data_IF_232947933346
#
_entry.id   IF_232947933346
#
_cell.length_a   1.000
_cell.length_b   1.000
_cell.length_c   1.000
_cell.angle_alpha   90.00
_cell.angle_beta   90.00
_cell.angle_gamma   90.00
#
_symmetry.space_group_name_H-M   'P 1'
#
loop_
_entity.id
_entity.type
_entity.pdbx_description
1 polymer ?
#
# COMPACT_ATOMS: atom_id res chain seq x y z
N UNK A 1 21.96 7.03 8.79
CA UNK A 1 20.51 6.32 9.41
C UNK A 1 20.12 6.26 10.35
N UNK A 2 20.81 4.52 10.60
CA UNK A 2 20.38 4.61 12.11
C UNK A 2 20.50 5.05 13.37
N UNK A 3 21.48 6.10 13.21
CA UNK A 3 21.98 7.02 14.07
C UNK A 3 21.03 8.00 14.81
N UNK A 4 20.06 8.57 13.65
CA UNK A 4 19.15 8.97 13.67
C UNK A 4 17.88 8.77 14.11
N UNK A 5 17.23 7.30 13.76
CA UNK A 5 16.42 6.69 14.11
C UNK A 5 16.66 6.06 15.88
N UNK A 6 17.99 5.95 16.10
CA UNK A 6 18.15 5.84 17.60
C UNK A 6 18.01 6.93 18.29
N UNK A 7 18.67 8.28 18.12
CA UNK A 7 17.92 9.85 18.28
C UNK A 7 16.40 9.81 18.74
N UNK A 8 15.95 9.60 17.65
CA UNK A 8 14.55 9.70 17.60
C UNK A 8 13.34 8.66 18.72
N UNK A 9 14.01 7.43 18.71
CA UNK A 9 13.05 6.15 20.21
C UNK A 9 13.90 6.75 21.34
N UNK A 10 15.08 7.54 21.34
CA UNK A 10 15.60 7.96 22.96
C UNK A 10 14.88 9.12 22.95
N UNK A 11 14.19 9.51 22.62
CA UNK A 11 13.57 10.88 23.03
C UNK A 11 12.12 10.61 23.86
N UNK A 12 11.57 9.46 23.44
CA UNK A 12 10.36 9.21 23.72
C UNK A 12 8.78 9.90 23.24
N UNK A 13 9.27 10.39 22.26
CA UNK A 13 8.29 11.85 21.78
C UNK A 13 8.01 10.69 20.47
N UNK A 14 6.94 11.07 19.70
CA UNK A 14 5.83 10.48 18.87
C UNK A 14 4.90 9.10 19.19
N UNK A 15 5.27 8.39 17.96
CA UNK A 15 3.50 7.73 18.27
C UNK A 15 4.43 5.63 18.65
N UNK A 16 3.84 5.28 19.59
CA UNK A 16 4.19 4.03 20.37
C UNK A 16 3.78 2.81 20.21
N UNK A 17 3.60 1.56 19.30
CA UNK A 17 2.59 0.33 19.66
C UNK A 17 3.44 -0.30 20.36
N UNK A 18 2.89 -0.79 21.32
CA UNK A 18 3.40 -1.84 22.36
C UNK A 18 4.88 -1.34 22.76
N UNK A 19 5.02 -0.19 23.29
CA UNK A 19 6.03 0.34 23.74
C UNK A 19 7.49 0.42 22.94
N UNK A 20 7.24 0.22 21.73
CA UNK A 20 8.48 0.60 20.90
C UNK A 20 7.59 1.51 19.68
N UNK A 21 8.61 2.69 19.92
CA UNK A 21 8.83 3.90 19.00
C UNK A 21 8.93 3.76 17.45
N UNK A 22 7.61 4.15 16.51
CA UNK A 22 7.37 4.05 15.22
C UNK A 22 8.34 4.86 14.94
N UNK A 23 9.25 4.87 13.92
CA UNK A 23 9.67 5.46 12.92
C UNK A 23 10.04 4.60 11.70
N UNK A 24 9.35 5.29 10.43
CA UNK A 24 9.49 4.42 9.19
C UNK A 24 10.29 5.31 8.35
N UNK A 25 11.01 4.33 7.43
CA UNK A 25 12.10 5.07 6.69
C UNK A 25 13.28 4.01 5.73
N UNK A 26 12.84 4.44 4.54
CA UNK A 26 13.35 3.99 3.47
C UNK A 26 14.03 4.95 2.52
N UNK A 27 15.27 3.87 2.11
CA UNK A 27 16.20 5.34 1.19
C UNK A 27 16.15 7.08 2.38
N UNK A 28 15.72 7.91 1.19
CA UNK A 28 16.04 8.44 1.28
C UNK A 28 14.19 9.12 1.64
N UNK A 29 13.46 8.58 2.03
CA UNK A 29 11.57 8.59 2.69
C UNK A 29 11.79 8.58 3.69
N UNK A 30 11.44 9.39 4.66
CA UNK A 30 10.95 9.38 5.72
C UNK A 30 9.55 9.86 6.42
N UNK A 31 9.29 8.63 7.58
CA UNK A 31 7.85 9.06 7.96
C UNK A 31 7.67 9.25 9.80
N UNK A 32 7.40 9.85 9.90
CA UNK A 32 6.96 10.36 11.09
C UNK A 32 5.89 10.31 11.53
N UNK A 33 5.45 9.80 12.81
CA UNK A 33 4.52 9.62 13.49
C UNK A 33 3.72 9.92 14.76
N UNK A 34 3.03 11.33 15.07
CA UNK A 34 3.21 11.79 16.47
C UNK A 34 1.19 12.32 16.52
N UNK A 35 0.78 11.44 18.17
CA UNK A 35 -0.45 11.71 18.12
C UNK A 35 -0.69 13.23 18.58
N UNK A 36 0.45 14.38 18.81
CA UNK A 36 0.08 15.33 18.86
C UNK A 36 1.37 16.21 17.98
N UNK A 37 0.56 17.57 18.02
CA UNK A 37 1.24 18.57 16.93
C UNK A 37 2.60 18.90 17.29
N UNK A 38 2.97 19.39 19.10
CA UNK A 38 3.76 19.49 19.72
C UNK A 38 4.89 18.53 19.95
N UNK A 39 4.67 16.81 19.70
CA UNK A 39 4.98 15.84 19.42
C UNK A 39 6.05 16.08 17.68
N UNK A 40 5.37 16.14 16.99
CA UNK A 40 5.75 15.94 15.72
C UNK A 40 6.60 17.57 15.66
N UNK A 41 6.50 18.39 15.93
CA UNK A 41 7.41 19.36 16.10
C UNK A 41 8.62 19.37 16.37
N UNK A 42 8.85 18.62 17.43
CA UNK A 42 10.22 18.36 18.31
C UNK A 42 10.59 16.96 17.60
N UNK A 43 10.36 16.42 16.95
CA UNK A 43 10.60 15.63 15.90
C UNK A 43 11.35 15.77 14.78
N UNK A 44 10.12 17.14 14.32
CA UNK A 44 10.85 17.65 12.81
C UNK A 44 12.47 18.34 13.17
N UNK A 45 12.16 19.01 13.93
CA UNK A 45 13.22 20.24 15.16
C UNK A 45 14.98 19.17 14.88
N UNK A 46 14.47 17.56 15.54
CA UNK A 46 15.21 16.67 15.73
C UNK A 46 16.05 16.30 14.64
N UNK A 47 14.98 16.28 13.70
CA UNK A 47 15.78 15.58 12.14
C UNK A 47 16.22 16.90 11.70
N UNK A 48 15.87 18.12 11.61
CA UNK A 48 16.85 19.03 10.95
C UNK A 48 18.04 18.99 11.62
N UNK A 49 17.83 19.42 12.41
CA UNK A 49 19.52 19.55 13.23
C UNK A 49 20.67 18.19 13.03
N UNK A 50 20.05 17.22 13.01
CA UNK A 50 20.28 15.92 12.60
C UNK A 50 20.91 16.33 10.89
N UNK A 51 20.15 16.30 10.79
CA UNK A 51 20.54 16.87 8.57
C UNK A 51 21.72 17.55 8.38
N UNK A 52 21.61 19.15 9.32
CA UNK A 52 22.50 19.64 9.18
C UNK A 52 23.92 19.54 9.81
N UNK A 53 23.73 18.72 10.95
CA UNK A 53 25.14 18.65 11.50
C UNK A 53 25.94 17.02 10.46
N UNK A 54 25.18 16.75 9.24
CA UNK A 54 25.44 15.69 8.39
C UNK A 54 25.68 16.53 7.04
N UNK A 55 25.26 18.18 6.65
CA UNK A 55 25.29 18.74 5.78
C UNK A 55 24.30 18.35 4.52
N UNK A 56 23.29 17.89 5.28
CA UNK A 56 21.91 17.20 4.25
C UNK A 56 21.12 18.18 4.29
N UNK A 57 20.10 18.30 3.65
CA UNK A 57 18.72 19.74 3.84
C UNK A 57 17.28 18.70 2.98
N UNK A 58 16.50 18.76 3.92
CA UNK A 58 15.17 18.23 3.22
C UNK A 58 14.32 18.79 2.83
N UNK A 59 13.61 18.08 1.36
CA UNK A 59 12.72 19.06 0.57
C UNK A 59 11.34 19.39 0.96
N UNK A 60 11.45 20.62 1.56
CA UNK A 60 9.75 21.23 1.60
C UNK A 60 8.92 21.13 0.92
N UNK A 61 9.89 20.95 -0.42
CA UNK A 61 8.39 20.79 -1.15
C UNK A 61 7.75 19.68 -1.69
N UNK A 62 8.67 18.69 -1.28
CA UNK A 62 8.57 16.65 -1.03
C UNK A 62 7.83 16.52 0.13
N UNK A 63 8.16 17.41 0.95
CA UNK A 63 7.68 17.24 2.22
C UNK A 63 6.18 17.42 2.30
N UNK A 64 5.06 16.40 2.96
CA UNK A 64 3.61 16.96 3.17
C UNK A 64 3.22 16.46 4.15
N UNK A 65 2.23 16.87 5.04
CA UNK A 65 1.74 16.70 6.12
C UNK A 65 0.45 16.07 5.61
N UNK A 66 0.30 14.83 6.70
CA UNK A 66 -1.29 14.37 6.91
C UNK A 66 -1.70 14.38 8.04
N UNK A 67 -3.01 15.04 8.07
CA UNK A 67 -3.84 14.60 9.63
C UNK A 67 -4.72 13.71 9.53
N UNK A 68 -4.26 12.49 10.49
CA UNK A 68 -6.12 11.51 10.48
C UNK A 68 -6.76 12.29 11.20
N UNK A 69 -8.13 11.94 10.95
CA UNK A 69 -9.21 12.47 11.66
C UNK A 69 -10.24 11.70 12.03
N UNK A 70 -10.68 11.84 13.80
CA UNK A 70 -11.76 11.00 13.88
C UNK A 70 -12.62 11.07 13.91
N UNK A 71 -13.09 10.55 12.85
CA UNK A 71 -14.82 10.85 11.55
C UNK A 71 -15.25 11.90 11.38
N UNK A 72 -15.81 12.54 11.62
CA UNK A 72 -16.25 14.40 10.85
C UNK A 72 -15.55 15.16 11.49
N UNK A 73 -14.66 15.25 12.54
CA UNK A 73 -14.33 16.09 12.84
C UNK A 73 -12.89 17.34 12.22
N UNK A 74 -13.27 18.24 12.13
CA UNK A 74 -12.59 19.16 11.53
C UNK A 74 -11.96 19.41 12.85
N UNK A 75 -10.37 19.74 12.09
CA UNK A 75 -9.06 20.24 13.12
C UNK A 75 -8.31 21.53 12.46
N UNK A 76 -8.58 22.95 13.08
CA UNK A 76 -7.66 23.87 12.83
C UNK A 76 -6.43 23.55 13.78
N UNK A 77 -5.22 23.58 12.80
CA UNK A 77 -4.19 22.97 13.17
C UNK A 77 -2.83 24.17 12.78
N UNK A 78 -1.97 24.40 13.69
CA UNK A 78 -1.21 26.00 13.28
C UNK A 78 0.21 25.36 12.22
N UNK A 79 0.35 25.83 11.71
CA UNK A 79 1.14 25.09 10.35
C UNK A 79 2.52 24.76 11.10
N UNK A 80 2.85 23.78 10.51
CA UNK A 80 4.17 23.16 10.45
C UNK A 80 4.83 23.35 9.91
N UNK A 81 5.86 23.52 10.14
CA UNK A 81 7.35 23.72 9.32
C UNK A 81 8.27 23.02 9.19
N UNK A 82 9.10 22.99 8.00
CA UNK A 82 10.42 22.11 7.47
C UNK A 82 11.01 23.31 7.00
N UNK A 83 12.80 23.20 7.80
CA UNK A 83 13.39 24.20 6.94
C UNK A 83 12.55 25.69 7.09
N UNK A 84 11.88 26.42 7.83
CA UNK A 84 11.14 27.39 8.13
C UNK A 84 10.15 27.44 6.79
N UNK A 85 10.21 26.65 6.35
CA UNK A 85 8.76 26.77 4.96
C UNK A 85 7.63 25.70 5.89
N UNK A 86 6.43 26.26 5.39
CA UNK A 86 4.98 25.52 6.26
C UNK A 86 5.03 24.32 5.30
N UNK A 87 5.05 23.21 5.91
CA UNK A 87 4.86 22.05 4.95
C UNK A 87 2.71 21.86 4.27
N UNK A 88 3.27 21.66 3.11
CA UNK A 88 1.83 21.81 2.40
C UNK A 88 0.94 19.60 3.17
N UNK A 89 -0.54 20.55 3.41
CA UNK A 89 -1.53 19.67 4.11
C UNK A 89 -2.05 18.84 2.96
N UNK A 90 -2.13 17.77 2.80
CA UNK A 90 -2.95 17.23 2.13
C UNK A 90 -3.57 15.57 2.90
N UNK A 91 -4.23 15.03 2.02
CA UNK A 91 -5.70 14.30 2.39
C UNK A 91 -5.33 12.80 1.47
N UNK A 92 -3.97 12.78 0.57
CA UNK A 92 -3.32 11.55 0.56
C UNK A 92 -2.31 11.89 0.11
N UNK A 93 -1.40 10.73 0.27
CA UNK A 93 0.02 11.02 0.21
C UNK A 93 0.30 9.41 -0.71
N UNK A 94 1.21 9.57 -1.61
CA UNK A 94 1.79 8.17 -2.24
C UNK A 94 3.31 7.87 -1.10
N UNK A 95 2.92 6.67 -1.05
CA UNK A 95 4.49 6.19 0.05
C UNK A 95 4.93 4.89 -0.49
N UNK A 96 6.10 4.57 -0.76
CA UNK A 96 6.60 3.39 -1.42
C UNK A 96 5.80 2.94 -2.78
N UNK A 97 5.03 3.76 -3.10
CA UNK A 97 4.31 3.28 -4.21
C UNK A 97 2.62 2.62 -3.79
N UNK A 98 2.15 2.69 -3.10
CA UNK A 98 1.09 2.45 -1.74
C UNK A 98 0.48 4.31 -1.87
N UNK A 99 -0.90 4.32 -1.96
CA UNK A 99 -1.81 5.69 -1.37
C UNK A 99 -2.18 5.37 -0.18
N UNK A 100 -1.98 5.87 0.71
CA UNK A 100 -2.38 6.58 2.02
C UNK A 100 -3.56 7.66 2.12
N UNK A 101 -5.07 7.38 3.04
CA UNK A 101 -5.27 8.53 3.02
C UNK A 101 -5.65 8.62 4.06
N UNK A 102 -6.44 10.06 4.13
CA UNK A 102 -6.75 10.69 5.77
C UNK A 102 -7.98 10.14 6.48
N UNK A 103 -8.45 9.21 5.80
CA UNK A 103 -9.76 8.03 6.01
C UNK A 103 -9.43 6.54 6.54
N UNK A 104 -7.90 6.00 6.20
CA UNK A 104 -7.01 5.64 6.53
C UNK A 104 -8.36 4.07 5.06
N UNK A 105 -8.90 4.78 4.01
CA UNK A 105 -8.81 3.76 2.85
C UNK A 105 -8.49 3.69 1.84
N UNK A 106 -8.39 2.07 1.69
CA UNK A 106 -7.45 1.46 0.45
C UNK A 106 -8.27 1.68 -0.68
N UNK A 107 -9.78 2.04 -0.55
CA UNK A 107 -10.26 2.15 -2.20
C UNK A 107 -9.12 2.25 -3.63
N UNK A 108 -8.40 3.77 -2.90
CA UNK A 108 -7.66 4.18 -3.82
C UNK A 108 -6.70 3.47 -4.47
N UNK A 109 -5.82 2.62 -3.37
CA UNK A 109 -5.13 1.66 -3.86
C UNK A 109 -5.25 0.66 -4.31
N UNK A 110 -6.57 0.06 -4.09
CA UNK A 110 -6.83 -1.04 -4.58
C UNK A 110 -7.28 -0.87 -6.05
N UNK A 111 -8.00 0.46 -6.56
CA UNK A 111 -8.49 0.36 -8.09
C UNK A 111 -6.76 0.71 -8.86
N UNK A 112 -6.13 1.02 -7.98
CA UNK A 112 -4.74 1.61 -8.75
C UNK A 112 -4.25 0.10 -9.12
N UNK A 113 -3.65 -0.81 -7.96
CA UNK A 113 -3.80 -2.31 -8.32
C UNK A 113 -4.23 -2.53 -9.24
N UNK A 114 -5.72 -2.73 -9.41
CA UNK A 114 -6.51 -3.39 -10.16
C UNK A 114 -6.23 -2.71 -11.77
N UNK A 115 -6.04 -1.36 -11.73
CA UNK A 115 -5.90 -1.00 -13.46
C UNK A 115 -4.02 -1.63 -13.52
N UNK A 116 -3.02 -1.66 -12.86
CA UNK A 116 -2.40 -2.26 -13.04
C UNK A 116 -2.24 -3.82 -13.46
N UNK A 117 -2.72 -4.08 -12.76
CA UNK A 117 -2.87 -5.79 -13.08
C UNK A 117 -4.01 -5.95 -14.70
N UNK A 118 -4.92 -5.16 -14.93
CA UNK A 118 -5.48 -5.05 -16.81
C UNK A 118 -4.39 -4.88 -16.86
N UNK A 119 -3.45 -3.62 -16.80
CA UNK A 119 -3.06 -3.77 -18.26
C UNK A 119 -1.56 -4.69 -18.00
N UNK A 120 -1.00 -4.98 -17.18
CA UNK A 120 -0.32 -6.36 -17.33
C UNK A 120 -0.95 -7.16 -18.26
N UNK A 121 -2.24 -8.09 -17.49
CA UNK A 121 -3.22 -8.91 -18.01
C UNK A 121 -2.84 -9.01 -19.61
N UNK A 122 -3.28 -7.85 -19.78
CA UNK A 122 -3.83 -7.24 -21.25
C UNK A 122 -2.30 -7.00 -22.53
N UNK A 123 -1.48 -6.67 -21.48
CA UNK A 123 0.16 -7.42 -22.25
C UNK A 123 0.30 -8.34 -22.50
N UNK A 124 0.06 -9.42 -21.61
CA UNK A 124 0.27 -10.75 -21.00
C UNK A 124 -0.29 -11.49 -22.67
N UNK A 125 -1.97 -11.23 -22.92
CA UNK A 125 -3.19 -11.65 -23.40
C UNK A 125 -2.56 -10.98 -24.79
N UNK A 126 -2.33 -10.13 -25.28
CA UNK A 126 -1.52 -9.33 -27.13
C UNK A 126 -0.29 -10.09 -27.24
N UNK A 127 0.62 -10.11 -26.51
CA UNK A 127 2.09 -10.56 -26.74
C UNK A 127 2.35 -11.95 -26.78
N UNK A 128 1.82 -12.49 -26.14
CA UNK A 128 1.84 -14.19 -26.15
C UNK A 128 0.33 -15.07 -26.50
N UNK A 129 -0.17 -14.38 -27.70
CA UNK A 129 -1.54 -14.98 -28.02
C UNK A 129 -1.12 -15.87 -28.72
N UNK A 130 -0.08 -16.24 -29.23
CA UNK A 130 0.23 -17.70 -30.24
C UNK A 130 0.73 -18.61 -29.50
N UNK A 131 0.82 -18.05 -27.80
CA UNK A 131 1.28 -19.57 -26.67
C UNK A 131 0.81 -20.49 -26.34
N UNK A 132 1.02 -21.09 -25.88
CA UNK A 132 -0.15 -22.24 -25.17
C UNK A 132 -0.27 -21.98 -24.19
N UNK A 133 -1.57 -22.96 -23.85
CA UNK A 133 -2.70 -22.64 -22.45
C UNK A 133 -1.42 -22.78 -21.16
N UNK A 134 -0.57 -23.55 -20.99
CA UNK A 134 0.03 -23.82 -19.82
C UNK A 134 1.46 -22.64 -19.48
N UNK A 135 1.78 -22.20 -20.99
CA UNK A 135 2.65 -21.13 -20.61
C UNK A 135 2.20 -19.81 -20.18
N UNK A 136 0.68 -19.97 -21.10
CA UNK A 136 -0.23 -18.55 -20.30
C UNK A 136 -0.48 -18.48 -19.12
N UNK A 137 -0.89 -19.68 -18.31
CA UNK A 137 -1.14 -20.00 -17.24
C UNK A 137 0.32 -19.41 -15.86
N UNK A 138 1.39 -19.73 -16.72
CA UNK A 138 2.56 -19.68 -15.90
C UNK A 138 3.15 -18.20 -15.78
N UNK A 139 2.79 -17.53 -16.93
CA UNK A 139 3.27 -16.36 -17.06
C UNK A 139 2.23 -15.10 -15.93
N UNK A 140 0.93 -15.60 -16.54
CA UNK A 140 -0.27 -14.93 -15.37
C UNK A 140 0.30 -14.90 -14.12
N UNK A 141 0.86 -16.33 -13.69
CA UNK A 141 0.85 -16.56 -12.24
C UNK A 141 1.87 -15.75 -12.09
N UNK A 142 3.07 -15.72 -12.72
CA UNK A 142 4.65 -15.02 -12.37
C UNK A 142 4.41 -13.24 -12.35
N UNK A 143 3.75 -12.82 -13.46
CA UNK A 143 3.55 -11.24 -13.24
C UNK A 143 2.04 -10.61 -12.48
N UNK A 144 0.76 -11.16 -12.44
CA UNK A 144 -0.02 -10.95 -12.30
C UNK A 144 -0.73 -10.82 -11.01
N UNK A 145 0.97 -12.31 -9.98
CA UNK A 145 -0.43 -13.00 -8.84
C UNK A 145 0.73 -11.93 -7.99
N UNK A 146 1.85 -10.92 -8.37
CA UNK A 146 2.26 -10.76 -7.26
C UNK A 146 1.65 -9.47 -7.16
N UNK A 147 0.72 -8.99 -5.97
CA UNK A 147 -0.21 -7.99 -5.83
C UNK A 147 0.56 -7.53 -4.92
N UNK A 148 1.43 -6.30 -5.29
CA UNK A 148 2.49 -5.24 -4.43
C UNK A 148 1.30 -5.10 -3.47
N UNK A 149 2.23 -4.76 -2.19
CA UNK A 149 1.13 -4.23 -0.87
C UNK A 149 0.17 -4.67 -0.44
N UNK A 150 -0.70 -5.85 -1.09
CA UNK A 150 -1.95 -6.16 -1.17
C UNK A 150 -2.60 -6.41 0.40
N UNK A 151 -1.57 -6.82 1.49
CA UNK A 151 -1.36 -7.55 2.35
C UNK A 151 -1.62 -5.85 3.54
N UNK A 152 -1.18 -4.65 3.22
CA UNK A 152 -1.57 -3.30 3.97
C UNK A 152 -3.04 -3.18 3.87
N UNK A 153 -3.99 -3.49 2.63
CA UNK A 153 -5.24 -3.28 2.49
C UNK A 153 -6.10 -3.76 3.80
N UNK A 154 -6.90 -3.29 4.95
CA UNK A 154 -7.36 -3.27 5.69
C UNK A 154 -8.83 -2.71 5.77
N UNK A 155 -8.68 -1.26 5.54
CA UNK A 155 -10.10 -0.83 5.74
C UNK A 155 -10.51 -0.81 3.84
N UNK A 156 -11.50 -1.70 3.46
CA UNK A 156 -11.92 -1.50 1.82
C UNK A 156 -13.16 -2.04 2.09
N UNK A 157 -13.57 -1.06 0.91
CA UNK A 157 -14.89 -0.99 0.43
C UNK A 157 -15.46 -2.55 -0.46
N UNK A 158 -16.33 -3.41 -0.01
CA UNK A 158 -16.72 -4.67 -0.16
C UNK A 158 -16.64 -4.85 -2.11
N UNK A 159 -17.30 -3.49 -2.64
CA UNK A 159 -17.49 -2.90 -4.11
C UNK A 159 -15.77 -3.37 -4.88
N UNK A 160 -15.22 -2.64 -4.12
CA UNK A 160 -13.66 -2.73 -4.70
C UNK A 160 -12.78 -3.79 -4.63
N UNK A 161 -13.03 -4.32 -3.60
CA UNK A 161 -12.56 -5.70 -3.11
C UNK A 161 -13.00 -6.69 -4.15
N UNK A 162 -14.40 -6.59 -4.72
CA UNK A 162 -15.17 -7.57 -5.50
C UNK A 162 -14.71 -7.42 -6.93
N UNK A 163 -14.29 -6.06 -7.40
CA UNK A 163 -13.96 -5.31 -8.62
C UNK A 163 -12.26 -6.13 -8.74
N UNK A 164 -11.69 -6.12 -7.89
CA UNK A 164 -10.62 -6.93 -8.26
C UNK A 164 -10.68 -8.06 -8.30
N UNK A 165 -11.16 -8.94 -7.35
CA UNK A 165 -11.36 -10.20 -7.32
C UNK A 165 -12.13 -11.22 -8.49
N UNK A 166 -12.58 -9.76 -9.30
CA UNK A 166 -12.89 -10.45 -10.64
C UNK A 166 -12.11 -10.61 -11.62
N UNK A 167 -11.16 -9.20 -11.68
CA UNK A 167 -10.15 -9.18 -12.55
C UNK A 167 -8.82 -10.14 -12.05
N UNK A 168 -8.85 -10.14 -11.09
CA UNK A 168 -7.71 -11.36 -10.51
C UNK A 168 -7.99 -12.70 -10.84
N UNK A 169 -9.36 -13.49 -10.73
CA UNK A 169 -10.10 -14.47 -11.51
C UNK A 169 -10.42 -14.80 -12.63
N UNK A 170 -9.58 -14.45 -13.90
CA UNK A 170 -9.67 -14.50 -14.83
C UNK A 170 -8.91 -14.97 -15.14
N UNK A 171 -8.06 -15.94 -15.73
CA UNK A 171 -7.58 -16.69 -17.30
C UNK A 171 -8.50 -16.97 -17.92
N UNK A 172 -9.79 -16.17 -18.08
CA UNK A 172 -10.49 -16.48 -19.45
C UNK A 172 -9.71 -15.64 -21.06
N UNK A 173 -9.37 -16.30 -21.48
CA UNK A 173 -8.94 -15.43 -23.25
C UNK A 173 -10.31 -16.24 -23.62
N UNK A 174 -11.32 -15.45 -23.59
CA UNK A 174 -12.84 -15.83 -24.00
C UNK A 174 -13.20 -16.24 -24.88
N UNK A 175 -14.13 -17.21 -25.25
CA UNK A 175 -15.24 -17.21 -25.56
C UNK A 175 -16.22 -18.03 -24.87
N UNK A 176 -17.73 -17.68 -25.28
CA UNK A 176 -19.12 -18.55 -24.46
C UNK A 176 -18.59 -20.21 -24.67
N UNK A 177 -18.89 -21.00 -23.15
CA UNK A 177 -19.75 -22.01 -23.28
C UNK A 177 -19.34 -22.42 -22.03
N UNK A 178 -20.77 -23.09 -20.97
CA UNK A 178 -20.97 -23.53 -20.17
C UNK A 178 -20.50 -23.52 -18.89
N UNK A 179 -20.74 -23.14 -17.74
CA UNK A 179 -20.24 -22.42 -16.59
C UNK A 179 -20.35 -23.20 -15.24
N UNK A 180 -19.56 -24.51 -15.94
CA UNK A 180 -19.61 -25.72 -14.51
C UNK A 180 -18.13 -27.07 -14.77
N UNK A 181 -17.87 -27.22 -15.54
CA UNK A 181 -16.99 -28.16 -15.86
C UNK A 181 -15.28 -27.53 -15.75
N UNK A 182 -15.32 -26.27 -15.99
CA UNK A 182 -13.34 -25.94 -16.03
C UNK A 182 -13.32 -25.46 -14.36
N UNK A 183 -14.05 -24.97 -13.41
CA UNK A 183 -13.86 -24.93 -11.84
C UNK A 183 -12.91 -26.11 -11.35
N UNK A 184 -14.15 -27.04 -11.88
CA UNK A 184 -13.28 -28.22 -10.88
C UNK A 184 -11.84 -28.68 -11.56
N UNK A 185 -11.48 -28.56 -12.89
CA UNK A 185 -10.24 -29.24 -13.03
C UNK A 185 -9.43 -28.03 -12.83
N UNK A 186 -9.44 -26.52 -12.38
CA UNK A 186 -8.39 -25.74 -11.51
C UNK A 186 -8.13 -26.32 -10.42
N UNK A 187 -9.41 -26.27 -9.52
CA UNK A 187 -9.12 -27.54 -8.09
C UNK A 187 -8.43 -28.76 -8.36
N UNK A 188 -8.71 -29.68 -8.84
CA UNK A 188 -8.11 -30.74 -9.21
C UNK A 188 -6.61 -31.06 -9.55
N UNK A 189 -6.52 -29.58 -10.44
CA UNK A 189 -4.69 -29.46 -11.08
C UNK A 189 -3.70 -28.79 -10.33
N UNK A 190 -4.10 -27.35 -10.03
CA UNK A 190 -3.57 -26.83 -8.85
C UNK A 190 -3.86 -26.75 -7.69
N UNK A 191 -2.59 -27.64 -6.97
CA UNK A 191 -2.43 -28.46 -5.70
C UNK A 191 -2.51 -26.43 -4.75
N UNK A 192 -3.30 -27.10 -3.25
CA UNK A 192 -3.53 -25.50 -2.68
C UNK A 192 -2.11 -25.58 -1.53
N UNK A 193 -1.52 -24.76 -2.23
CA UNK A 193 -0.27 -24.52 -1.60
C UNK A 193 0.03 -22.53 -1.84
N UNK A 194 -1.43 -22.19 -1.66
CA UNK A 194 -1.31 -20.47 -1.86
C UNK A 194 -2.22 -20.01 -0.64
N UNK A 195 -1.59 -19.23 0.29
CA UNK A 195 -2.54 -18.94 1.87
C UNK A 195 -4.09 -18.04 1.20
N UNK A 196 -3.40 -17.34 -0.04
CA UNK A 196 -4.82 -16.35 -0.74
C UNK A 196 -5.82 -17.61 -0.86
N UNK A 197 -5.53 -18.51 -1.73
CA UNK A 197 -6.74 -19.83 -2.30
C UNK A 197 -7.24 -20.86 -0.91
N UNK A 198 -6.35 -20.36 -0.21
CA UNK A 198 -6.81 -21.10 0.97
C UNK A 198 -7.84 -20.70 2.03
N UNK A 199 -7.45 -19.42 2.42
CA UNK A 199 -8.88 -18.28 2.69
C UNK A 199 -9.84 -18.38 1.92
N UNK A 200 -10.01 -18.73 0.46
CA UNK A 200 -10.82 -18.75 -0.50
C UNK A 200 -11.72 -20.09 -0.36
N UNK A 201 -11.40 -20.95 0.21
CA UNK A 201 -12.09 -22.53 0.60
C UNK A 201 -12.55 -22.48 1.97
N UNK A 202 -12.14 -21.99 2.63
CA UNK A 202 -12.60 -21.91 4.00
C UNK A 202 -13.76 -21.04 4.19
N UNK A 203 -14.34 -20.13 3.31
CA UNK A 203 -15.46 -19.63 3.55
C UNK A 203 -16.15 -19.67 2.62
N UNK A 204 -16.33 -20.87 1.16
CA UNK A 204 -17.29 -21.38 0.28
C UNK A 204 -17.87 -22.43 0.14
N UNK A 205 -17.05 -23.32 0.73
CA UNK A 205 -17.30 -24.80 1.05
C UNK A 205 -18.15 -25.34 2.07
N UNK A 206 -19.84 -25.86 2.72
CA UNK A 206 -20.11 -25.60 3.72
C UNK A 206 -19.79 -27.56 3.91
#
# INVERSE_FOLDING_TARGET
MDGLIRELSGTGIGCSIDGTMINISYADDMVLLSPSLSGLRKLISICECYAEAQGLKYNSTKSELMLFKAGSKTYDIPPVKLNNHPLKRVERVKYLEHWVTDTLNDDLDLERERRALSVRANMLARRFAQCTIPVKITLFKAYCQSLYTCSLWFKRSQRAYNALREESSIPDVGVRDSTNSYLQLIVDRVGLDCPVLAMWTCLHVP
#
